data_IF_296197892927
#
_entry.id   IF_296197892927
#
_cell.length_a   1.000
_cell.length_b   1.000
_cell.length_c   1.000
_cell.angle_alpha   90.00
_cell.angle_beta   90.00
_cell.angle_gamma   90.00
#
_symmetry.space_group_name_H-M   'P 1'
#
loop_
_entity.id
_entity.type
_entity.pdbx_description
1 polymer ?
#
# COMPACT_ATOMS: atom_id res chain seq x y z
N UNK A 1 20.93 -19.18 29.61
CA UNK A 1 20.67 -19.35 27.79
C UNK A 1 19.99 -18.57 27.41
N UNK A 2 19.99 -17.31 26.91
CA UNK A 2 18.78 -16.20 26.47
C UNK A 2 18.32 -16.56 25.54
N UNK A 3 16.68 -16.55 25.78
CA UNK A 3 15.66 -17.44 25.21
C UNK A 3 15.84 -16.76 24.26
N UNK A 4 15.41 -17.12 22.72
CA UNK A 4 14.99 -16.90 21.49
C UNK A 4 14.09 -16.22 21.42
N UNK A 5 13.67 -14.97 21.22
CA UNK A 5 12.34 -13.96 21.41
C UNK A 5 12.10 -14.00 19.77
N UNK A 6 10.85 -13.73 19.15
CA UNK A 6 9.79 -13.41 18.06
C UNK A 6 9.46 -11.96 18.15
N UNK A 7 10.00 -11.45 16.98
CA UNK A 7 9.34 -9.99 17.05
C UNK A 7 8.15 -10.19 16.02
N UNK A 8 7.25 -9.76 16.00
CA UNK A 8 6.02 -9.66 15.78
C UNK A 8 6.27 -8.59 14.30
N UNK A 9 5.64 -8.70 13.17
CA UNK A 9 5.79 -7.56 12.15
C UNK A 9 5.22 -6.16 12.32
N UNK A 10 3.89 -6.01 13.43
CA UNK A 10 3.56 -5.11 13.82
C UNK A 10 4.30 -4.00 14.58
N UNK A 11 5.27 -4.82 15.64
CA UNK A 11 6.26 -4.28 16.36
C UNK A 11 7.39 -3.58 15.38
N UNK A 12 8.04 -4.56 14.43
CA UNK A 12 9.02 -3.84 13.27
C UNK A 12 8.08 -3.00 12.70
N UNK A 13 7.38 -2.73 12.26
CA UNK A 13 6.81 -1.86 11.68
C UNK A 13 6.87 -0.51 12.13
N UNK A 14 6.37 -0.90 13.74
CA UNK A 14 6.11 0.47 14.40
C UNK A 14 7.67 1.00 14.76
N UNK A 15 9.06 0.15 15.00
CA UNK A 15 10.07 0.85 14.77
C UNK A 15 10.15 1.25 13.72
N UNK A 16 10.31 0.95 12.78
CA UNK A 16 10.37 1.87 11.33
C UNK A 16 9.82 2.77 11.12
N UNK A 17 8.59 2.80 11.41
CA UNK A 17 7.78 4.44 11.34
C UNK A 17 8.09 5.62 12.19
N UNK A 18 8.76 4.79 13.31
CA UNK A 18 9.46 5.85 14.64
C UNK A 18 11.02 5.72 14.02
N UNK A 19 11.24 5.38 13.50
CA UNK A 19 12.58 5.50 12.90
C UNK A 19 14.02 5.17 13.90
N UNK A 20 13.49 4.14 14.37
CA UNK A 20 13.99 3.18 15.69
C UNK A 20 15.22 2.39 15.15
N UNK A 21 16.53 2.11 15.85
CA UNK A 21 17.53 1.87 15.05
C UNK A 21 17.32 0.50 15.13
N UNK A 22 17.40 -0.01 14.03
CA UNK A 22 17.21 -2.11 13.93
C UNK A 22 18.42 -2.25 12.98
N UNK A 23 18.66 -3.24 13.28
CA UNK A 23 19.55 -4.19 12.37
C UNK A 23 19.02 -5.61 11.62
N UNK A 24 18.76 -5.37 10.11
CA UNK A 24 18.17 -6.79 9.52
C UNK A 24 19.22 -7.48 9.24
N UNK A 25 19.31 -8.72 9.54
CA UNK A 25 20.02 -9.57 9.16
C UNK A 25 18.82 -10.62 7.98
N UNK A 26 19.22 -10.29 6.81
CA UNK A 26 18.31 -11.35 5.68
C UNK A 26 18.88 -12.21 4.97
N UNK A 27 18.21 -13.57 5.67
CA UNK A 27 18.86 -14.44 5.46
C UNK A 27 18.57 -15.01 3.62
N UNK A 28 17.00 -14.70 3.45
CA UNK A 28 16.89 -15.23 1.71
C UNK A 28 18.01 -14.92 0.90
N UNK A 29 17.46 -15.47 -0.09
CA UNK A 29 18.56 -15.67 -1.67
C UNK A 29 18.52 -13.91 -1.90
N UNK A 30 19.80 -13.50 -2.83
CA UNK A 30 20.24 -12.47 -3.01
C UNK A 30 19.20 -11.70 -4.21
N UNK A 31 18.57 -12.88 -4.93
CA UNK A 31 17.71 -12.33 -5.83
C UNK A 31 15.62 -11.86 -5.21
N UNK A 32 15.52 -12.43 -3.63
CA UNK A 32 14.65 -12.44 -3.09
C UNK A 32 14.38 -10.92 -2.59
N UNK A 33 16.00 -10.93 -1.92
CA UNK A 33 16.14 -9.56 -1.08
C UNK A 33 16.49 -8.37 -2.11
N UNK A 34 17.10 -8.54 -3.00
CA UNK A 34 17.64 -7.08 -4.30
C UNK A 34 16.05 -6.88 -4.90
N UNK A 35 14.86 -7.84 -5.17
CA UNK A 35 13.65 -7.47 -5.68
C UNK A 35 13.00 -6.69 -4.63
N UNK A 36 12.91 -6.90 -3.22
CA UNK A 36 12.31 -6.20 -2.15
C UNK A 36 12.85 -6.69 -0.83
N UNK A 37 12.75 -5.54 0.38
CA UNK A 37 13.14 -6.36 1.65
C UNK A 37 12.72 -4.97 2.24
N UNK A 38 12.82 -4.94 3.74
CA UNK A 38 12.54 -4.23 4.70
C UNK A 38 13.76 -3.06 4.66
N UNK A 39 13.03 -1.78 4.24
CA UNK A 39 13.37 -0.63 4.35
C UNK A 39 12.88 0.67 5.38
N UNK A 40 13.71 1.66 6.17
CA UNK A 40 13.65 2.77 6.61
C UNK A 40 14.75 3.63 6.89
N UNK A 41 14.54 4.35 7.38
CA UNK A 41 15.84 5.73 7.97
C UNK A 41 16.68 4.95 9.10
N UNK A 42 15.78 4.47 10.06
CA UNK A 42 16.47 3.73 11.46
C UNK A 42 16.96 2.26 10.58
N UNK A 43 16.56 2.06 9.56
CA UNK A 43 16.94 0.07 9.18
C UNK A 43 17.92 0.26 8.78
N UNK A 44 18.93 -0.51 9.34
CA UNK A 44 20.64 -1.21 8.60
C UNK A 44 20.29 -2.57 8.26
N UNK A 45 20.90 -3.57 7.32
CA UNK A 45 20.56 -4.16 6.65
C UNK A 45 22.17 -4.77 6.29
N UNK A 46 21.98 -6.66 6.27
CA UNK A 46 23.02 -6.92 5.87
C UNK A 46 22.23 -8.36 5.26
N UNK A 47 22.24 -8.61 3.78
CA UNK A 47 22.17 -9.72 2.99
C UNK A 47 23.23 -10.85 3.36
N UNK A 48 23.20 -12.40 3.70
CA UNK A 48 23.61 -13.52 3.74
C UNK A 48 22.96 -14.52 3.77
N UNK A 49 22.64 -15.30 2.33
CA UNK A 49 21.83 -16.29 1.95
C UNK A 49 22.14 -17.58 3.43
N UNK A 50 21.19 -18.19 3.77
CA UNK A 50 20.36 -19.10 4.34
C UNK A 50 21.83 -20.52 4.53
N UNK A 51 21.70 -20.68 3.26
CA UNK A 51 22.68 -22.02 2.92
C UNK A 51 24.43 -21.21 3.11
N UNK A 52 24.41 -20.31 2.93
CA UNK A 52 26.06 -20.19 3.60
C UNK A 52 26.32 -20.12 5.09
N UNK A 53 24.86 -20.57 5.99
CA UNK A 53 25.16 -20.00 7.34
C UNK A 53 24.62 -21.25 8.27
N UNK A 54 24.31 -22.30 7.17
CA UNK A 54 23.78 -23.95 7.89
C UNK A 54 24.56 -24.28 8.33
N UNK A 55 26.07 -24.46 8.10
CA UNK A 55 27.19 -24.94 9.16
C UNK A 55 28.23 -23.93 9.95
N UNK A 56 27.59 -23.13 10.18
CA UNK A 56 28.22 -22.21 11.25
C UNK A 56 27.96 -20.38 10.88
N UNK A 57 27.61 -19.60 11.89
CA UNK A 57 27.38 -18.13 11.53
C UNK A 57 28.56 -17.62 11.75
N UNK A 58 29.53 -18.21 11.70
CA UNK A 58 31.29 -17.65 12.09
C UNK A 58 31.64 -16.52 10.80
N UNK A 59 31.08 -16.66 9.51
CA UNK A 59 31.20 -15.81 8.22
C UNK A 59 30.48 -14.27 8.42
N UNK A 60 29.81 -14.66 9.42
CA UNK A 60 28.84 -13.09 9.53
C UNK A 60 29.01 -11.98 10.73
N UNK A 61 29.53 -12.58 12.16
CA UNK A 61 29.65 -12.62 13.22
C UNK A 61 30.78 -11.08 13.13
N UNK A 62 31.78 -10.62 12.51
CA UNK A 62 32.60 -9.70 12.63
C UNK A 62 31.49 -8.50 11.74
N UNK A 63 30.42 -8.50 10.98
CA UNK A 63 29.74 -7.83 10.04
C UNK A 63 28.47 -7.52 10.90
N UNK A 64 28.07 -8.07 11.96
CA UNK A 64 27.00 -7.98 13.05
C UNK A 64 27.00 -6.47 13.78
N UNK A 65 26.52 -5.80 13.80
CA UNK A 65 26.68 -4.21 14.84
C UNK A 65 26.82 -4.95 16.33
N UNK A 66 28.05 -4.23 16.79
CA UNK A 66 27.82 -4.25 18.34
C UNK A 66 26.62 -3.91 19.03
N UNK A 67 26.33 -3.98 19.96
CA UNK A 67 25.15 -3.20 21.35
C UNK A 67 23.42 -2.85 20.23
N UNK A 68 23.17 -3.66 19.22
CA UNK A 68 22.18 -3.07 18.41
C UNK A 68 20.98 -4.37 18.59
N UNK A 69 19.96 -4.25 18.57
CA UNK A 69 19.17 -5.12 18.02
C UNK A 69 19.05 -5.33 17.25
N UNK A 70 19.23 -7.00 16.45
CA UNK A 70 19.59 -8.05 15.08
C UNK A 70 17.90 -8.84 15.12
N UNK A 71 17.26 -8.44 14.24
CA UNK A 71 16.22 -8.62 13.70
C UNK A 71 16.56 -9.88 12.34
N UNK A 72 16.58 -11.20 12.45
CA UNK A 72 16.83 -11.77 11.55
C UNK A 72 15.76 -12.41 10.45
N UNK A 73 15.36 -12.34 9.51
CA UNK A 73 14.56 -12.55 8.39
C UNK A 73 14.51 -13.57 7.34
N UNK A 74 13.74 -13.82 7.10
CA UNK A 74 13.42 -15.25 6.25
C UNK A 74 12.12 -15.10 5.47
N UNK A 75 11.78 -16.01 4.42
CA UNK A 75 10.51 -15.45 3.69
C UNK A 75 8.98 -16.00 4.71
N UNK A 76 9.34 -17.09 5.11
CA UNK A 76 8.23 -17.88 6.19
C UNK A 76 8.61 -17.88 7.70
N UNK A 77 9.90 -18.43 8.51
CA UNK A 77 10.41 -17.90 9.78
C UNK A 77 11.48 -18.97 10.47
N UNK A 78 11.18 -19.99 9.30
CA UNK A 78 12.38 -21.48 9.75
C UNK A 78 14.21 -21.11 9.65
N UNK A 79 14.22 -20.89 8.88
CA UNK A 79 15.86 -20.47 8.67
C UNK A 79 16.17 -19.30 9.57
N UNK A 80 14.94 -17.74 9.77
CA UNK A 80 15.23 -17.07 10.70
C UNK A 80 15.85 -17.60 11.77
N UNK A 81 14.63 -18.54 12.40
CA UNK A 81 15.08 -18.75 13.91
C UNK A 81 16.40 -19.87 13.69
N UNK A 82 16.77 -21.00 12.91
CA UNK A 82 17.85 -21.38 13.42
C UNK A 82 18.91 -20.49 13.11
N UNK A 83 19.03 -19.45 12.13
CA UNK A 83 20.25 -18.63 12.63
C UNK A 83 20.35 -18.27 13.36
N UNK A 84 19.05 -17.30 14.24
CA UNK A 84 18.91 -16.71 15.18
C UNK A 84 19.43 -17.59 16.20
N UNK A 85 18.67 -18.63 16.52
CA UNK A 85 19.66 -19.73 17.80
C UNK A 85 21.11 -19.43 17.87
N UNK A 86 21.81 -19.86 16.50
CA UNK A 86 22.82 -20.28 16.22
C UNK A 86 23.84 -18.63 16.57
N UNK A 87 23.44 -17.53 16.32
CA UNK A 87 23.92 -16.37 16.57
C UNK A 87 24.47 -16.19 18.24
N UNK A 88 23.08 -16.51 18.87
CA UNK A 88 22.63 -16.43 20.22
C UNK A 88 23.90 -17.59 20.88
N UNK A 89 24.24 -18.75 20.81
CA UNK A 89 25.04 -19.77 20.53
C UNK A 89 26.27 -19.58 20.80
N UNK A 90 26.39 -18.63 19.76
CA UNK A 90 28.01 -17.77 19.22
C UNK A 90 28.26 -16.54 20.55
N UNK A 91 27.49 -16.24 20.99
CA UNK A 91 27.62 -15.26 22.40
C UNK A 91 26.81 -13.96 21.70
N UNK A 92 26.05 -13.50 20.74
CA UNK A 92 25.35 -12.31 20.05
C UNK A 92 24.44 -12.01 20.59
N UNK A 93 24.10 -11.03 21.43
CA UNK A 93 23.01 -10.30 22.34
C UNK A 93 22.14 -9.39 21.43
N UNK A 94 20.85 -9.83 22.03
CA UNK A 94 19.90 -8.62 21.37
C UNK A 94 19.49 -9.36 19.77
N UNK A 95 19.18 -10.61 19.55
CA UNK A 95 18.88 -11.22 18.77
C UNK A 95 17.64 -11.65 18.67
N UNK A 96 16.69 -11.51 18.10
CA UNK A 96 15.32 -11.83 17.68
C UNK A 96 15.42 -12.58 16.04
N UNK A 97 14.08 -12.68 16.03
CA UNK A 97 13.53 -13.16 14.55
C UNK A 97 11.89 -12.76 14.25
N UNK A 98 11.42 -12.50 12.75
CA UNK A 98 10.50 -12.05 12.22
C UNK A 98 9.47 -12.83 12.21
N UNK A 99 8.38 -12.80 13.35
CA UNK A 99 7.42 -14.25 13.36
C UNK A 99 7.10 -14.28 11.83
N UNK A 100 6.49 -15.14 11.31
CA UNK A 100 5.81 -15.42 10.41
C UNK A 100 6.99 -14.18 8.95
N UNK A 101 7.76 -14.14 9.10
CA UNK A 101 9.04 -13.92 8.04
C UNK A 101 8.45 -12.62 7.30
N UNK A 102 9.12 -12.52 6.13
CA UNK A 102 8.82 -11.47 5.09
C UNK A 102 7.40 -11.82 4.70
N UNK A 103 6.50 -12.96 4.40
CA UNK A 103 5.19 -13.20 4.27
C UNK A 103 4.14 -12.27 5.10
N UNK A 104 4.68 -12.51 6.33
CA UNK A 104 3.56 -11.67 7.50
C UNK A 104 4.28 -10.35 7.79
N UNK A 105 5.56 -9.82 7.13
CA UNK A 105 5.71 -7.94 7.07
C UNK A 105 5.08 -8.00 5.91
N UNK A 106 4.62 -8.78 4.53
CA UNK A 106 3.90 -8.21 3.70
C UNK A 106 2.56 -8.32 3.94
N UNK A 107 1.95 -8.60 4.90
CA UNK A 107 0.34 -8.65 5.18
C UNK A 107 0.07 -7.34 6.22
N UNK A 108 1.43 -6.81 7.04
CA UNK A 108 1.06 -5.73 7.88
C UNK A 108 0.28 -4.88 7.66
N UNK A 109 -0.68 -4.48 8.28
CA UNK A 109 -1.29 -3.14 8.33
C UNK A 109 -1.66 -2.21 9.03
N UNK A 110 -1.37 -0.66 8.93
CA UNK A 110 -1.28 0.17 10.51
C UNK A 110 -2.13 1.20 10.42
N UNK A 111 -3.16 1.93 10.98
CA UNK A 111 -3.81 2.59 10.82
C UNK A 111 -2.94 3.82 11.16
N UNK A 112 -2.89 4.73 10.70
CA UNK A 112 -2.14 6.19 11.22
C UNK A 112 -3.70 7.42 11.22
N UNK A 113 -3.80 8.11 11.77
CA UNK A 113 -4.53 9.14 11.95
C UNK A 113 -4.37 10.39 11.21
N UNK A 114 -4.96 10.13 9.84
CA UNK A 114 -4.45 11.99 8.95
C UNK A 114 -5.15 13.12 9.89
N UNK A 115 -6.39 13.05 10.03
CA UNK A 115 -6.68 14.50 10.34
C UNK A 115 -8.33 14.28 10.95
N UNK A 116 -8.78 15.24 11.77
CA UNK A 116 -10.23 15.15 12.11
C UNK A 116 -10.74 16.06 10.71
N UNK A 117 -12.03 15.92 10.93
CA UNK A 117 -12.95 16.39 9.69
C UNK A 117 -13.68 17.55 10.52
N UNK A 118 -14.01 18.63 9.15
CA UNK A 118 -14.85 19.84 9.82
C UNK A 118 -16.31 19.77 10.44
N UNK A 119 -16.78 18.40 10.69
CA UNK A 119 -18.17 18.36 10.39
C UNK A 119 -18.16 17.76 12.39
N UNK A 120 -17.16 17.42 12.82
CA UNK A 120 -16.71 16.26 13.42
C UNK A 120 -16.70 14.80 13.00
N UNK A 121 -15.36 14.18 13.23
CA UNK A 121 -15.22 13.22 11.78
C UNK A 121 -13.59 12.95 12.25
N UNK A 122 -13.02 11.46 11.63
CA UNK A 122 -11.77 11.35 11.77
C UNK A 122 -11.36 10.44 10.33
N UNK A 123 -10.14 11.02 9.35
CA UNK A 123 -9.79 10.27 8.49
C UNK A 123 -8.72 9.80 8.91
N UNK A 124 -8.47 8.17 8.42
CA UNK A 124 -7.39 7.47 8.77
C UNK A 124 -7.03 7.03 7.46
N UNK A 125 -5.45 6.27 6.94
CA UNK A 125 -4.52 5.86 6.42
C UNK A 125 -4.17 4.75 6.99
N UNK A 126 -4.42 3.61 6.47
CA UNK A 126 -4.01 2.57 7.09
C UNK A 126 -2.92 1.88 5.96
N UNK A 127 -1.79 1.85 6.55
CA UNK A 127 -0.08 1.73 5.87
C UNK A 127 0.40 0.33 5.98
N UNK A 128 0.43 -0.32 4.43
CA UNK A 128 1.04 -1.74 4.33
C UNK A 128 2.61 -1.73 3.97
N UNK A 129 3.50 -1.31 4.67
CA UNK A 129 4.78 -1.14 4.07
C UNK A 129 5.08 -1.95 3.90
N UNK A 130 4.85 -3.23 3.91
CA UNK A 130 5.66 -4.26 2.86
C UNK A 130 5.35 -4.36 1.26
N UNK A 131 4.03 -3.87 1.07
CA UNK A 131 3.51 -3.83 -0.23
C UNK A 131 3.79 -2.46 -0.79
N UNK A 132 3.63 -1.12 -0.04
CA UNK A 132 3.33 -0.27 -0.80
C UNK A 132 2.23 0.28 -0.85
N UNK A 133 0.96 -0.40 -0.25
CA UNK A 133 -0.47 -0.16 -0.57
C UNK A 133 -1.30 0.75 0.44
N UNK A 134 -1.90 1.41 0.46
CA UNK A 134 -2.43 2.69 0.96
C UNK A 134 -4.26 2.41 1.19
N UNK A 135 -4.79 2.28 2.23
CA UNK A 135 -6.21 1.97 2.02
C UNK A 135 -7.00 2.99 3.17
N UNK A 136 -8.02 3.95 2.71
CA UNK A 136 -8.78 5.00 4.12
C UNK A 136 -9.46 4.62 4.68
N UNK A 137 -9.70 5.42 5.76
CA UNK A 137 -11.38 5.11 6.54
C UNK A 137 -11.42 6.51 6.56
N UNK A 138 -13.06 6.63 6.71
CA UNK A 138 -13.75 8.19 6.88
C UNK A 138 -14.24 7.47 8.17
N UNK A 139 -14.54 8.47 9.06
CA UNK A 139 -15.49 7.76 10.27
C UNK A 139 -16.21 8.92 10.66
N UNK A 140 -17.43 8.76 10.76
CA UNK A 140 -18.14 10.20 11.17
C UNK A 140 -19.44 9.65 11.90
N UNK A 141 -19.85 10.00 13.16
CA UNK A 141 -21.27 10.18 13.75
C UNK A 141 -21.50 8.57 13.99
N UNK A 142 -20.74 7.34 14.03
CA UNK A 142 -20.73 6.06 14.33
C UNK A 142 -21.18 5.59 13.04
N UNK A 143 -20.40 5.52 11.98
CA UNK A 143 -21.16 5.35 10.89
C UNK A 143 -19.49 5.61 10.11
N UNK A 144 -18.55 4.52 9.17
CA UNK A 144 -17.62 4.55 8.23
C UNK A 144 -17.65 3.73 7.14
N UNK A 145 -16.92 4.95 6.21
CA UNK A 145 -16.25 4.09 4.95
C UNK A 145 -14.86 3.74 4.63
N UNK A 146 -14.61 3.13 4.19
CA UNK A 146 -13.28 2.33 3.63
C UNK A 146 -13.07 2.64 2.33
N UNK A 147 -12.03 2.57 2.09
CA UNK A 147 -11.39 3.12 0.46
C UNK A 147 -10.08 2.51 0.59
N UNK A 148 -10.06 1.69 -0.60
CA UNK A 148 -9.55 0.92 -1.91
C UNK A 148 -8.83 -0.43 -0.29
N UNK A 149 -9.30 -0.92 0.39
CA UNK A 149 -9.87 -2.02 1.22
C UNK A 149 -8.48 -2.90 0.66
N UNK A 150 -7.59 -3.30 1.49
CA UNK A 150 -7.21 -4.59 1.49
C UNK A 150 -7.35 -5.75 1.79
N UNK A 151 -6.93 -6.78 1.62
CA UNK A 151 -7.38 -8.30 1.75
C UNK A 151 -7.89 -8.44 3.06
N UNK A 152 -6.41 -7.82 4.39
CA UNK A 152 -6.38 -8.05 5.59
C UNK A 152 -7.60 -7.23 6.07
N UNK A 153 -8.65 -7.64 6.19
CA UNK A 153 -10.03 -6.79 6.78
C UNK A 153 -10.29 -6.47 8.21
N UNK A 154 -9.50 -7.62 8.87
CA UNK A 154 -9.32 -7.72 9.93
C UNK A 154 -8.74 -5.77 10.85
N UNK A 155 -8.27 -5.55 10.61
CA UNK A 155 -7.67 -4.02 10.74
C UNK A 155 -8.88 -2.98 10.77
N UNK A 156 -9.47 -3.08 9.53
CA UNK A 156 -10.49 -2.13 9.22
C UNK A 156 -11.60 -1.98 10.31
N UNK A 157 -12.01 -3.44 10.40
CA UNK A 157 -12.90 -4.12 11.58
C UNK A 157 -12.44 -3.88 12.74
N UNK A 158 -11.52 -3.72 13.24
CA UNK A 158 -10.90 -3.86 14.23
C UNK A 158 -10.98 -2.24 14.97
N UNK A 159 -10.07 -1.36 14.34
CA UNK A 159 -10.51 0.21 13.99
C UNK A 159 -12.31 0.84 14.30
N UNK A 160 -12.69 0.39 13.15
CA UNK A 160 -14.23 0.52 13.35
C UNK A 160 -14.93 0.25 14.60
N UNK A 161 -14.53 -0.85 15.27
CA UNK A 161 -15.31 -1.19 16.49
C UNK A 161 -14.68 -0.49 17.41
N UNK A 162 -13.29 -0.01 17.48
CA UNK A 162 -12.50 0.77 18.56
C UNK A 162 -13.20 1.97 18.47
N UNK A 163 -13.57 2.35 17.35
CA UNK A 163 -14.25 3.71 17.04
C UNK A 163 -16.24 3.86 17.63
N UNK A 164 -16.21 2.37 17.66
CA UNK A 164 -17.78 3.08 17.90
C UNK A 164 -18.81 2.90 16.46
N UNK A 165 -17.99 2.51 15.24
CA UNK A 165 -18.42 2.38 14.38
C UNK A 165 -19.02 1.48 13.54
N UNK A 166 -19.69 1.68 12.46
CA UNK A 166 -19.75 0.51 12.00
C UNK A 166 -19.92 1.14 10.21
N UNK A 167 -19.08 -0.38 9.54
CA UNK A 167 -18.71 0.34 7.95
C UNK A 167 -19.89 0.39 6.98
N UNK A 168 -20.49 1.09 6.81
CA UNK A 168 -21.63 1.82 6.06
C UNK A 168 -21.25 1.38 4.44
N UNK A 169 -20.16 1.93 3.98
CA UNK A 169 -19.57 2.23 2.70
C UNK A 169 -18.32 1.28 2.49
N UNK A 170 -17.99 0.56 1.11
CA UNK A 170 -16.92 0.17 0.77
C UNK A 170 -16.22 0.55 -0.40
N UNK A 171 -15.37 1.22 -0.55
CA UNK A 171 -15.02 1.80 -2.11
C UNK A 171 -13.82 1.66 -3.11
N UNK A 172 -13.91 0.96 -4.25
CA UNK A 172 -12.62 0.55 -4.81
C UNK A 172 -12.10 2.16 -5.41
N UNK A 173 -11.67 2.37 -5.80
CA UNK A 173 -11.11 3.48 -6.61
C UNK A 173 -10.94 3.15 -8.14
N UNK A 174 -10.61 1.67 -8.64
CA UNK A 174 -10.29 1.32 -9.70
C UNK A 174 -10.46 -0.33 -9.23
N UNK A 175 -10.07 -1.00 -10.25
CA UNK A 175 -10.16 -2.46 -10.24
C UNK A 175 -8.60 -2.58 -10.09
N UNK A 176 -8.21 -3.04 -8.71
CA UNK A 176 -7.15 -2.77 -8.42
C UNK A 176 -6.36 -4.26 -8.89
N UNK A 177 -5.09 -4.28 -9.16
CA UNK A 177 -4.12 -5.41 -10.18
C UNK A 177 -2.83 -5.92 -9.33
N UNK A 178 -2.64 -5.08 -8.33
CA UNK A 178 -1.76 -5.32 -7.33
C UNK A 178 -1.55 -5.96 -6.04
N UNK A 179 -2.65 -5.86 -5.65
CA UNK A 179 -3.93 -6.37 -4.23
C UNK A 179 -5.14 -6.65 -4.67
N UNK A 180 -5.45 -7.79 -3.65
CA UNK A 180 -6.48 -8.74 -3.58
C UNK A 180 -7.64 -7.31 -2.51
N UNK A 181 -8.85 -6.86 -3.14
CA UNK A 181 -9.91 -6.21 -2.63
C UNK A 181 -10.23 -6.56 -1.54
N UNK A 182 -10.42 -6.51 -0.49
CA UNK A 182 -11.32 -6.78 0.89
C UNK A 182 -12.54 -5.69 0.75
N UNK A 183 -12.69 -4.60 -0.24
CA UNK A 183 -13.93 -4.02 -0.12
C UNK A 183 -15.33 -5.10 -0.20
N UNK A 184 -15.06 -5.61 -1.02
CA UNK A 184 -16.76 -6.40 -0.98
C UNK A 184 -16.76 -7.30 -0.06
N UNK A 185 -15.64 -8.45 0.39
CA UNK A 185 -16.00 -8.93 1.57
C UNK A 185 -16.19 -8.21 2.93
N UNK A 186 -15.70 -6.98 2.88
CA UNK A 186 -15.86 -5.71 4.41
C UNK A 186 -17.36 -5.43 4.57
N UNK A 187 -17.91 -5.17 3.25
CA UNK A 187 -19.53 -4.75 3.00
C UNK A 187 -20.27 -6.34 3.27
N UNK A 188 -19.86 -7.16 2.70
CA UNK A 188 -20.75 -8.06 2.93
C UNK A 188 -21.18 -8.77 4.45
N UNK A 189 -19.16 -8.81 5.74
CA UNK A 189 -19.58 -8.91 6.46
C UNK A 189 -20.28 -7.67 7.40
N UNK A 190 -20.07 -6.55 7.43
CA UNK A 190 -20.56 -5.37 7.62
C UNK A 190 -22.24 -5.09 7.22
N UNK A 191 -23.24 -5.29 6.32
CA UNK A 191 -24.09 -5.18 5.96
C UNK A 191 -24.03 -3.80 5.02
N UNK A 192 -22.98 -3.48 4.63
CA UNK A 192 -22.80 -2.30 3.94
C UNK A 192 -22.88 -2.63 2.30
N UNK A 193 -22.62 -0.76 1.92
CA UNK A 193 -22.64 -1.32 0.30
C UNK A 193 -21.11 -1.16 -0.22
N UNK A 194 -20.89 -1.87 -1.01
CA UNK A 194 -19.82 -2.16 -2.58
C UNK A 194 -19.65 -1.23 -3.05
N UNK A 195 -19.18 -0.43 -3.88
CA UNK A 195 -18.88 0.67 -4.45
C UNK A 195 -17.69 0.24 -5.40
N UNK A 196 -17.87 0.34 -6.84
CA UNK A 196 -16.83 0.54 -8.07
C UNK A 196 -16.92 0.60 -8.93
N UNK A 197 -16.10 1.55 -9.50
CA UNK A 197 -16.34 1.91 -11.46
C UNK A 197 -16.72 1.55 -12.15
N UNK A 198 -17.90 2.02 -12.72
CA UNK A 198 -18.63 0.76 -13.81
C UNK A 198 -17.92 0.03 -15.03
N UNK A 199 -16.75 1.31 -15.54
CA UNK A 199 -16.00 0.78 -16.44
C UNK A 199 -14.77 -0.19 -16.16
N UNK A 200 -14.51 -0.17 -15.20
CA UNK A 200 -13.37 -1.12 -14.25
C UNK A 200 -14.44 -2.60 -13.71
N UNK A 201 -15.54 -2.64 -14.46
CA UNK A 201 -16.54 -3.50 -13.53
C UNK A 201 -17.46 -4.59 -14.97
N UNK A 202 -17.22 -4.34 -16.11
CA UNK A 202 -17.78 -4.84 -17.00
C UNK A 202 -17.59 -6.62 -17.11
N UNK A 203 -16.88 -6.67 -16.22
CA UNK A 203 -16.58 -8.25 -16.11
C UNK A 203 -16.82 -8.81 -15.02
N UNK A 204 -17.04 -8.14 -13.77
CA UNK A 204 -17.45 -8.40 -12.18
C UNK A 204 -18.57 -9.77 -12.14
N UNK A 205 -18.52 -10.59 -11.53
CA UNK A 205 -19.62 -11.53 -11.24
C UNK A 205 -20.35 -11.56 -10.12
N UNK A 206 -20.44 -10.16 -9.78
CA UNK A 206 -20.67 -10.20 -8.15
C UNK A 206 -21.87 -8.78 -8.24
N UNK A 207 -22.50 -8.22 -7.48
CA UNK A 207 -23.45 -7.32 -7.35
C UNK A 207 -22.96 -5.91 -6.88
N UNK A 208 -22.67 -4.71 -6.76
CA UNK A 208 -21.98 -3.43 -6.56
C UNK A 208 -22.90 -2.80 -6.64
N UNK A 209 -23.03 -0.99 -6.62
CA UNK A 209 -22.99 -0.04 -7.33
C UNK A 209 -22.22 0.74 -7.27
N UNK A 210 -22.91 1.65 -8.35
CA UNK A 210 -21.50 2.40 -9.10
C UNK A 210 -21.48 3.66 -8.57
N UNK A 211 -20.03 3.34 -8.59
CA UNK A 211 -19.12 4.90 -8.59
C UNK A 211 -19.12 5.32 -9.87
N UNK A 212 -20.23 6.68 -9.59
CA UNK A 212 -20.27 7.41 -10.87
C UNK A 212 -20.16 9.12 -10.26
N UNK A 213 -19.24 10.33 -11.08
CA UNK A 213 -19.35 11.19 -11.11
C UNK A 213 -20.47 11.74 -10.63
N UNK A 214 -20.11 13.54 -10.08
CA UNK A 214 -21.43 13.85 -9.05
C UNK A 214 -21.93 13.47 -8.29
N UNK A 215 -22.00 11.63 -8.11
CA UNK A 215 -22.63 11.46 -6.96
C UNK A 215 -22.12 11.94 -5.58
N UNK A 216 -22.92 12.08 -4.75
CA UNK A 216 -22.23 12.43 -3.22
C UNK A 216 -22.38 10.81 -2.29
N UNK A 217 -21.57 10.26 -1.76
CA UNK A 217 -21.87 9.18 -0.47
C UNK A 217 -21.57 9.97 0.73
N UNK A 218 -22.63 9.77 1.69
CA UNK A 218 -22.94 10.75 3.12
C UNK A 218 -22.46 9.40 4.08
N UNK A 219 -21.17 9.76 4.96
CA UNK A 219 -20.68 9.41 6.21
C UNK A 219 -21.19 9.81 7.28
N UNK A 220 -22.24 9.36 7.97
CA UNK A 220 -22.75 9.94 9.47
C UNK A 220 -23.39 10.87 9.11
N UNK A 221 -24.15 11.89 10.05
CA UNK A 221 -25.80 12.76 9.76
C UNK A 221 -24.53 14.10 9.58
N UNK A 222 -23.63 14.38 9.71
CA UNK A 222 -23.34 15.70 8.66
C UNK A 222 -22.28 15.79 7.69
N UNK A 223 -22.28 14.83 7.00
CA UNK A 223 -22.05 14.90 5.58
C UNK A 223 -20.79 15.38 5.02
N UNK A 224 -19.69 13.59 5.75
CA UNK A 224 -18.06 13.91 5.01
C UNK A 224 -19.02 13.66 3.48
N UNK A 225 -18.69 14.48 2.15
CA UNK A 225 -18.99 14.16 1.20
C UNK A 225 -17.65 13.64 0.82
N UNK A 226 -18.02 12.24 0.15
CA UNK A 226 -17.43 11.38 -0.62
C UNK A 226 -17.66 12.32 -2.18
N UNK A 227 -17.06 13.31 -2.61
CA UNK A 227 -17.56 13.29 -4.42
C UNK A 227 -16.74 12.85 -5.28
N UNK A 228 -16.90 11.23 -6.12
CA UNK A 228 -16.49 10.99 -7.13
C UNK A 228 -16.00 12.15 -8.10
N UNK A 229 -15.06 12.04 -8.46
CA UNK A 229 -14.92 12.83 -9.65
C UNK A 229 -13.74 11.72 -11.03
N UNK A 230 -14.26 11.62 -12.15
CA UNK A 230 -13.99 10.55 -13.07
C UNK A 230 -12.34 11.17 -13.49
N UNK A 231 -11.46 10.19 -13.13
CA UNK A 231 -10.24 10.23 -13.38
C UNK A 231 -9.23 9.26 -14.28
N UNK A 232 -9.29 8.96 -15.46
CA UNK A 232 -8.96 7.72 -15.90
C UNK A 232 -7.49 8.11 -16.45
N UNK A 233 -7.26 7.09 -16.44
CA UNK A 233 -5.49 6.79 -16.65
C UNK A 233 -4.82 5.50 -16.77
N UNK A 234 -4.82 5.30 -14.83
CA UNK A 234 -4.31 4.03 -14.88
C UNK A 234 -4.92 2.96 -14.84
N UNK A 235 -6.83 3.01 -14.80
CA UNK A 235 -7.36 2.30 -15.68
C UNK A 235 -8.44 3.17 -16.33
N UNK A 236 -9.50 2.82 -17.04
CA UNK A 236 -10.09 3.27 -17.93
C UNK A 236 -11.40 3.94 -16.74
N UNK A 237 -11.62 2.77 -15.63
CA UNK A 237 -12.60 3.12 -14.59
C UNK A 237 -11.97 4.01 -13.78
N UNK A 238 -11.31 4.47 -13.23
CA UNK A 238 -10.06 5.21 -12.28
C UNK A 238 -11.23 6.60 -11.97
N UNK A 239 -11.19 6.30 -10.98
CA UNK A 239 -12.45 7.84 -9.86
C UNK A 239 -11.55 7.80 -8.36
N UNK A 240 -11.04 9.30 -8.79
CA UNK A 240 -10.75 10.10 -7.20
C UNK A 240 -11.90 10.18 -6.40
N UNK A 241 -11.42 10.73 -5.31
CA UNK A 241 -12.69 11.15 -4.16
C UNK A 241 -12.16 12.35 -3.74
N UNK A 242 -12.97 13.66 -3.62
CA UNK A 242 -12.48 14.47 -2.44
C UNK A 242 -13.28 13.91 -1.19
N UNK A 243 -12.44 13.88 -0.27
CA UNK A 243 -13.26 14.12 0.92
C UNK A 243 -13.11 15.39 2.19
N UNK A 244 -14.13 15.65 2.37
CA UNK A 244 -14.19 16.84 3.47
C UNK A 244 -13.95 18.22 3.04
N UNK A 245 -13.83 18.14 1.55
CA UNK A 245 -13.47 19.15 0.09
C UNK A 245 -11.95 19.28 0.80
N UNK A 246 -11.16 18.59 0.98
CA UNK A 246 -9.55 18.55 1.80
C UNK A 246 -8.83 17.76 1.26
N UNK A 247 -9.37 16.45 1.32
CA UNK A 247 -8.45 15.54 0.76
C UNK A 247 -8.74 15.00 -0.79
N UNK A 248 -7.80 14.63 -1.22
CA UNK A 248 -7.86 13.88 -2.61
C UNK A 248 -7.39 12.56 -2.22
N UNK A 249 -8.02 11.88 -2.52
CA UNK A 249 -7.95 10.36 -2.96
C UNK A 249 -7.58 9.98 -4.20
N UNK A 250 -6.77 10.41 -4.54
CA UNK A 250 -6.69 10.28 -6.05
C UNK A 250 -5.57 8.87 -6.76
N UNK A 251 -6.41 7.69 -5.86
CA UNK A 251 -6.15 6.23 -6.67
C UNK A 251 -4.90 5.68 -6.98
N UNK A 252 -4.36 5.78 -7.88
CA UNK A 252 -3.24 5.03 -8.65
C UNK A 252 -2.62 6.32 -9.69
N UNK A 253 -3.81 7.20 -9.45
CA UNK A 253 -3.74 8.24 -10.80
C UNK A 253 -2.17 9.27 -10.56
N UNK A 254 -2.18 9.65 -9.44
CA UNK A 254 -1.36 10.66 -8.73
C UNK A 254 -1.29 10.30 -7.22
N UNK A 255 0.54 10.44 -7.39
CA UNK A 255 1.28 9.88 -6.57
C UNK A 255 2.23 11.04 -5.78
N UNK A 256 2.89 10.31 -4.54
CA UNK A 256 3.97 11.78 -3.98
C UNK A 256 4.71 12.22 -4.79
N UNK A 257 5.91 11.38 -4.77
CA UNK A 257 6.67 11.08 -6.21
C UNK A 257 6.73 10.93 -7.34
N UNK A 258 5.67 10.67 -7.53
CA UNK A 258 5.26 9.88 -9.12
C UNK A 258 3.73 10.42 -9.53
N UNK A 259 3.79 9.48 -10.74
CA UNK A 259 2.39 9.32 -11.07
C UNK A 259 2.17 8.16 -11.90
N UNK A 260 0.98 7.91 -12.25
CA UNK A 260 0.28 6.48 -12.30
C UNK A 260 0.37 5.88 -13.29
N UNK A 261 0.62 4.87 -14.14
CA UNK A 261 1.10 3.86 -15.32
C UNK A 261 -0.27 3.30 -15.96
N UNK A 262 -0.37 3.54 -17.49
CA UNK A 262 -2.01 3.30 -17.43
C UNK A 262 -1.65 1.60 -18.42
N UNK A 263 -0.92 1.11 -18.18
CA UNK A 263 -0.37 0.03 -18.79
C UNK A 263 -1.30 -1.60 -18.32
N UNK A 264 -1.54 -1.31 -16.62
CA UNK A 264 -2.02 -3.00 -16.27
C UNK A 264 -3.13 -3.42 -16.64
N UNK A 265 -3.75 -2.81 -17.31
CA UNK A 265 -4.79 -3.50 -17.67
C UNK A 265 -4.81 -3.65 -19.34
N UNK A 266 -3.81 -3.55 -20.18
CA UNK A 266 -3.38 -4.30 -21.18
C UNK A 266 -3.58 -3.03 -22.75
N UNK A 267 -4.18 -1.52 -22.32
CA UNK A 267 -4.57 -1.00 -22.84
C UNK A 267 -3.33 0.46 -23.02
N UNK A 268 -2.17 0.42 -22.54
CA UNK A 268 -1.24 1.55 -22.32
C UNK A 268 -1.62 2.60 -23.01
N UNK A 269 -1.26 2.22 -24.52
CA UNK A 269 -1.47 3.07 -25.91
C UNK A 269 -2.63 3.82 -25.67
N UNK A 270 -3.78 3.63 -25.07
CA UNK A 270 -5.12 4.42 -25.35
C UNK A 270 -5.51 5.29 -23.92
N UNK A 271 -5.03 4.74 -23.32
CA UNK A 271 -4.79 5.83 -21.55
C UNK A 271 -3.81 6.54 -21.29
N UNK A 272 -2.86 6.41 -22.36
CA UNK A 272 -1.68 7.75 -21.68
C UNK A 272 -2.82 9.39 -22.23
N UNK A 273 -3.53 9.27 -23.47
CA UNK A 273 -4.22 10.41 -23.33
C UNK A 273 -4.89 10.74 -22.45
N UNK A 274 -5.96 10.07 -21.61
CA UNK A 274 -6.78 10.12 -20.36
C UNK A 274 -6.29 10.27 -19.02
N UNK A 275 -5.09 9.74 -19.15
CA UNK A 275 -3.95 10.05 -18.09
C UNK A 275 -3.19 11.85 -17.77
N UNK A 276 -2.99 11.78 -18.71
CA UNK A 276 -2.38 12.84 -19.39
C UNK A 276 -3.28 14.50 -18.99
N UNK A 277 -4.93 14.24 -19.48
CA UNK A 277 -5.78 15.19 -19.39
C UNK A 277 -6.32 15.30 -18.17
N UNK A 278 -6.52 13.72 -17.42
CA UNK A 278 -6.86 13.84 -15.89
C UNK A 278 -5.85 14.97 -15.00
N UNK A 279 -4.41 14.12 -14.79
CA UNK A 279 -3.69 15.55 -14.27
C UNK A 279 -3.27 16.54 -14.66
N UNK A 280 -3.00 17.32 -16.03
CA UNK A 280 -2.84 18.61 -16.55
C UNK A 280 -4.03 19.23 -17.09
N UNK A 281 -5.41 18.39 -16.73
CA UNK A 281 -7.00 19.61 -16.99
C UNK A 281 -7.53 19.51 -16.05
N UNK A 282 -7.81 18.03 -15.47
CA UNK A 282 -8.68 17.86 -14.46
C UNK A 282 -7.98 18.36 -13.48
N UNK A 283 -7.20 17.73 -12.63
CA UNK A 283 -6.10 17.95 -10.91
C UNK A 283 -5.83 19.51 -11.02
N UNK A 284 -5.67 19.96 -12.23
CA UNK A 284 -5.10 21.62 -12.64
C UNK A 284 -6.44 22.50 -12.05
N UNK A 285 -7.76 22.09 -12.73
CA UNK A 285 -8.69 22.73 -12.02
C UNK A 285 -9.19 22.56 -10.68
N UNK A 286 -8.95 21.48 -9.80
CA UNK A 286 -9.21 21.79 -8.29
C UNK A 286 -7.94 23.10 -7.79
N UNK A 287 -8.79 22.58 -6.20
CA UNK A 287 -8.11 23.54 -5.26
C UNK A 287 -6.75 23.24 -5.02
N UNK A 288 -5.56 24.18 -5.38
CA UNK A 288 -4.37 23.51 -5.01
C UNK A 288 -4.22 23.20 -3.46
N UNK A 289 -5.14 23.50 -2.15
CA UNK A 289 -4.75 23.43 -1.06
C UNK A 289 -5.19 22.03 -0.71
N UNK A 290 -5.80 21.60 -1.72
CA UNK A 290 -6.19 19.75 -1.53
C UNK A 290 -4.72 19.22 -1.25
N UNK A 291 -5.26 18.00 -0.08
CA UNK A 291 -4.05 17.27 0.74
C UNK A 291 -4.14 16.13 -0.07
N UNK A 292 -3.33 15.67 -1.55
CA UNK A 292 -3.33 14.65 -1.68
C UNK A 292 -3.03 13.04 -1.03
N UNK A 293 -3.95 12.63 -1.26
CA UNK A 293 -3.69 11.49 -0.80
C UNK A 293 -3.86 9.83 -1.54
N UNK A 294 -2.51 9.38 -1.96
CA UNK A 294 -2.48 8.03 -3.22
C UNK A 294 -2.68 6.52 -2.47
N UNK A 295 -3.60 5.43 -3.25
CA UNK A 295 -3.98 4.64 -2.96
C UNK A 295 -2.22 3.66 -2.72
N UNK A 296 -1.40 4.40 -2.98
CA UNK A 296 -0.26 3.86 -3.53
C UNK A 296 1.47 4.59 -3.04
N UNK A 297 2.41 4.24 -2.18
CA UNK A 297 3.58 4.33 -2.33
C UNK A 297 4.61 3.66 -2.74
N UNK A 298 5.84 4.37 -3.26
CA UNK A 298 7.35 3.90 -4.08
C UNK A 298 8.25 3.74 -3.25
N UNK A 299 8.16 4.75 -1.91
CA UNK A 299 9.62 5.05 -1.47
C UNK A 299 9.25 5.27 -0.17
N UNK A 300 9.70 4.44 0.91
CA UNK A 300 9.87 5.26 2.56
C UNK A 300 10.14 6.38 2.80
N UNK A 301 10.87 7.56 1.69
CA UNK A 301 11.02 8.94 1.56
C UNK A 301 9.94 9.48 1.63
N UNK A 302 8.57 9.04 0.95
CA UNK A 302 7.06 9.64 0.92
C UNK A 302 6.47 9.20 1.75
N UNK A 303 7.40 8.93 3.26
CA UNK A 303 6.56 8.74 4.66
C UNK A 303 6.54 10.10 4.97
N UNK A 304 5.89 10.41 5.46
CA UNK A 304 5.82 11.95 6.54
C UNK A 304 6.56 11.57 7.81
N UNK A 305 6.86 12.70 8.97
CA UNK A 305 7.17 12.50 10.11
C UNK A 305 6.15 11.94 11.03
N UNK A 306 4.90 11.31 10.74
CA UNK A 306 3.72 10.94 11.26
C UNK A 306 3.65 10.27 10.73
N UNK A 307 4.45 8.94 9.63
CA UNK A 307 3.87 8.16 9.04
C UNK A 307 2.84 8.08 7.96
N UNK A 308 2.49 9.62 7.52
CA UNK A 308 1.37 9.75 6.62
C UNK A 308 1.84 9.55 4.86
N UNK A 309 1.80 9.40 4.52
CA UNK A 309 2.01 9.70 2.86
C UNK A 309 0.78 10.37 1.92
N UNK A 310 1.50 11.44 2.08
CA UNK A 310 0.74 12.96 2.34
C UNK A 310 1.07 14.06 1.32
N UNK A 311 0.74 14.68 0.33
CA UNK A 311 1.22 16.42 -0.39
C UNK A 311 -0.06 17.00 -0.76
N UNK A 312 0.51 18.24 -0.38
CA UNK A 312 -0.62 19.55 -0.90
C UNK A 312 -0.54 19.09 -2.53
N UNK A 313 -1.53 19.32 -3.25
CA UNK A 313 -1.51 19.65 -4.23
C UNK A 313 -0.82 20.55 -5.61
N UNK A 314 -0.64 22.23 -4.64
CA UNK A 314 0.15 22.67 -5.77
C UNK A 314 1.77 22.49 -5.30
N UNK A 315 2.02 21.89 -4.25
CA UNK A 315 3.29 21.53 -4.22
C UNK A 315 3.96 20.57 -5.09
N UNK A 316 2.83 19.09 -4.89
CA UNK A 316 3.00 18.67 -6.86
C UNK A 316 3.04 19.06 -7.72
N UNK A 317 1.93 19.96 -8.35
CA UNK A 317 2.30 20.61 -8.99
C UNK A 317 3.90 21.19 -9.46
N UNK A 318 4.47 21.53 -8.77
CA UNK A 318 5.42 22.61 -8.58
C UNK A 318 6.76 21.25 -8.58
N UNK A 319 7.03 20.28 -7.60
CA UNK A 319 8.03 19.55 -7.84
C UNK A 319 7.77 18.18 -7.91
N UNK A 320 6.63 17.44 -8.46
CA UNK A 320 6.76 16.03 -8.67
C UNK A 320 7.13 15.85 -10.45
N UNK A 321 8.14 14.98 -10.32
CA UNK A 321 8.79 14.65 -11.78
C UNK A 321 7.84 14.36 -12.60
N UNK A 322 6.71 13.44 -12.46
CA UNK A 322 5.71 13.21 -13.36
C UNK A 322 4.52 14.44 -14.28
N UNK A 323 4.74 15.43 -13.07
CA UNK A 323 3.98 16.54 -13.59
C UNK A 323 4.89 17.81 -14.34
N UNK A 324 5.98 17.68 -14.33
CA UNK A 324 7.19 18.28 -14.64
C UNK A 324 7.02 17.99 -16.51
N UNK A 325 6.40 16.79 -16.86
CA UNK A 325 6.72 16.62 -18.67
C UNK A 325 5.95 17.33 -19.38
N UNK A 326 6.49 18.47 -20.05
CA UNK A 326 5.41 19.25 -20.82
C UNK A 326 5.17 18.74 -21.95
N UNK A 327 6.31 17.99 -22.81
CA UNK A 327 6.18 17.44 -23.92
C UNK A 327 5.41 16.56 -24.22
N UNK A 328 4.22 16.13 -24.56
CA UNK A 328 3.47 15.33 -24.63
C UNK A 328 3.78 13.66 -25.58
N UNK A 329 4.59 14.40 -26.44
CA UNK A 329 5.49 12.73 -26.71
C UNK A 329 6.91 12.16 -26.00
N UNK A 330 7.24 12.92 -25.11
CA UNK A 330 8.08 12.87 -23.63
C UNK A 330 7.29 11.96 -22.54
N UNK A 331 5.94 12.43 -22.60
CA UNK A 331 5.15 11.86 -21.70
C UNK A 331 4.59 10.69 -22.23
N UNK A 332 3.83 10.19 -22.70
CA UNK A 332 3.94 9.32 -23.69
C UNK A 332 4.91 8.03 -23.75
N UNK A 333 6.03 8.71 -23.84
CA UNK A 333 7.43 7.42 -23.73
C UNK A 333 7.59 7.33 -22.33
N UNK A 334 7.63 8.17 -21.50
CA UNK A 334 8.21 7.85 -20.03
C UNK A 334 6.96 7.16 -18.91
N UNK A 335 5.84 7.20 -19.79
CA UNK A 335 4.24 6.32 -18.88
C UNK A 335 4.15 5.31 -20.02
N UNK A 336 4.73 4.44 -20.99
CA UNK A 336 4.24 3.57 -21.85
C UNK A 336 5.78 2.56 -22.14
N UNK A 337 7.24 3.28 -22.00
CA UNK A 337 8.14 2.69 -23.04
C UNK A 337 9.25 2.12 -21.56
N UNK A 338 9.39 2.95 -20.61
CA UNK A 338 10.43 2.45 -19.63
C UNK A 338 9.67 2.13 -18.24
N UNK A 339 8.99 1.30 -18.65
CA UNK A 339 7.62 1.01 -17.42
C UNK A 339 8.30 -0.37 -16.68
N UNK A 340 8.17 -0.54 -14.98
CA UNK A 340 8.72 -1.23 -14.59
C UNK A 340 7.98 -2.57 -14.53
N UNK A 341 8.39 -3.99 -14.53
CA UNK A 341 7.51 -5.36 -15.08
C UNK A 341 6.28 -5.20 -14.33
N UNK A 342 5.04 -5.69 -14.91
CA UNK A 342 3.79 -5.68 -14.17
C UNK A 342 4.18 -5.96 -12.86
N UNK A 343 3.20 -6.02 -11.90
CA UNK A 343 3.06 -6.70 -10.67
C UNK A 343 3.23 -8.40 -10.77
N UNK A 344 3.08 -9.12 -9.78
CA UNK A 344 3.64 -10.49 -9.54
C UNK A 344 1.96 -10.90 -9.44
N UNK A 345 1.82 -11.72 -10.48
CA UNK A 345 0.53 -12.35 -10.43
C UNK A 345 -0.85 -11.44 -11.06
N UNK A 346 -0.49 -10.30 -11.55
CA UNK A 346 -1.04 -9.55 -11.66
C UNK A 346 -2.57 -9.18 -12.21
N UNK A 347 -2.90 -10.95 -12.85
CA UNK A 347 -4.29 -11.17 -13.98
C UNK A 347 -4.55 -11.64 -13.23
N UNK A 348 -4.37 -12.88 -12.11
CA UNK A 348 -4.89 -13.48 -11.14
C UNK A 348 -5.54 -12.29 -10.55
N UNK A 349 -4.63 -11.54 -9.67
CA UNK A 349 -5.26 -10.56 -8.99
C UNK A 349 -6.86 -10.02 -10.00
N UNK A 350 -6.51 -9.38 -11.04
CA UNK A 350 -7.64 -8.73 -11.65
C UNK A 350 -8.58 -9.72 -11.50
N UNK A 351 -8.50 -10.80 -11.76
CA UNK A 351 -9.66 -12.36 -11.96
C UNK A 351 -10.24 -12.33 -10.87
N UNK A 352 -9.31 -12.50 -9.87
CA UNK A 352 -10.04 -12.69 -8.11
C UNK A 352 -10.46 -11.45 -7.67
N UNK A 353 -10.53 -10.15 -7.91
CA UNK A 353 -11.39 -8.79 -7.68
C UNK A 353 -12.39 -8.89 -8.61
N UNK A 354 -12.53 -9.41 -10.10
CA UNK A 354 -13.51 -9.39 -10.72
C UNK A 354 -14.55 -10.79 -9.98
N UNK A 355 -14.23 -11.90 -9.25
CA UNK A 355 -14.92 -12.99 -8.77
C UNK A 355 -14.98 -13.72 -9.34
N UNK A 356 -13.83 -13.78 -10.79
CA UNK A 356 -13.92 -15.17 -11.64
C UNK A 356 -13.35 -16.15 -11.10
N UNK A 357 -12.41 -15.57 -10.64
CA UNK A 357 -11.49 -16.97 -9.66
C UNK A 357 -11.62 -16.83 -8.20
N UNK A 358 -11.36 -17.93 -7.08
CA UNK A 358 -11.24 -18.13 -5.62
C UNK A 358 -10.15 -18.84 -5.23
N UNK A 359 -8.80 -17.70 -5.45
CA UNK A 359 -7.75 -18.53 -4.97
C UNK A 359 -7.85 -18.85 -3.38
N UNK A 360 -7.19 -20.21 -2.57
CA UNK A 360 -7.25 -20.68 -1.27
C UNK A 360 -6.21 -18.80 -0.51
N UNK A 361 -6.16 -18.92 0.61
CA UNK A 361 -5.32 -17.67 1.22
C UNK A 361 -3.93 -17.95 1.27
N UNK A 362 -3.18 -19.38 1.02
CA UNK A 362 -2.07 -19.57 0.69
C UNK A 362 -1.50 -18.89 -0.67
N UNK A 363 -2.63 -19.08 -1.77
CA UNK A 363 -2.21 -18.56 -2.82
C UNK A 363 -2.52 -17.25 -3.29
N UNK A 364 -3.42 -16.50 -2.31
CA UNK A 364 -3.80 -14.86 -2.33
C UNK A 364 -2.60 -14.13 -1.73
N UNK A 365 -1.92 -14.90 -0.88
CA UNK A 365 -0.74 -14.45 0.07
C UNK A 365 0.57 -14.54 -1.27
N UNK A 366 0.83 -14.75 -1.87
CA UNK A 366 1.49 -15.56 -2.67
C UNK A 366 1.55 -14.69 -4.19
N UNK A 367 0.30 -14.67 -4.36
CA UNK A 367 -0.29 -13.58 -5.74
C UNK A 367 0.74 -12.22 -4.95
N UNK A 368 0.10 -11.74 -3.79
CA UNK A 368 0.33 -10.23 -3.48
C UNK A 368 2.00 -9.86 -3.03
N UNK A 369 2.63 -11.07 -2.80
CA UNK A 369 4.59 -11.32 -2.17
C UNK A 369 5.57 -9.82 -3.20
N UNK A 370 6.08 -9.22 -3.06
CA UNK A 370 6.95 -8.61 -3.59
C UNK A 370 6.49 -7.08 -3.20
N UNK A 371 6.93 -5.70 -4.10
CA UNK A 371 6.71 -4.77 -3.61
C UNK A 371 5.57 -4.11 -4.66
N UNK A 372 4.84 -2.76 -4.47
CA UNK A 372 4.24 -2.44 -5.59
C UNK A 372 5.01 -1.44 -6.88
N UNK A 373 4.39 -2.14 -8.03
CA UNK A 373 4.62 -1.69 -9.26
C UNK A 373 4.17 -0.88 -10.22
N UNK A 374 2.71 0.15 -9.13
CA UNK A 374 1.91 0.75 -10.12
C UNK A 374 2.35 2.09 -10.51
N UNK A 375 3.26 2.71 -9.16
CA UNK A 375 4.13 4.25 -10.03
C UNK A 375 4.95 3.66 -11.23
N UNK A 376 4.94 4.88 -11.80
CA UNK A 376 6.42 4.80 -12.97
C UNK A 376 7.86 5.10 -11.95
N UNK A 377 8.37 4.42 -12.37
CA UNK A 377 9.89 4.88 -11.95
C UNK A 377 10.55 5.91 -12.25
N UNK A 378 11.78 6.22 -11.94
CA UNK A 378 12.96 7.41 -12.44
C UNK A 378 12.56 8.00 -13.30
N UNK A 379 11.45 8.79 -12.94
CA UNK A 379 11.02 9.86 -13.84
C UNK A 379 12.05 11.13 -13.90
#
# INVERSE_FOLDING_TARGET
MTQLQGMSSEVLARKVLNREQVFILDVRNEEDHANWRIEGEGVSRLNVPYFELMDGVEAVLDRLPAHQEIVVVCAKEGSSVFVAEQLLEAGVTGVSYLMGGMKAWSEQLMPVKVADLQDGGELFQFLRLGKGCLSYMVISSGEAAVIDAVRMTDAFETLARDKKATIVHTIDTHLHADHISGGRQLAENAGGSYWLPEKDADEVQFSYHKLEEGGVLTVGTTSIRLQPIYSPGHTIGSTSLIVDDRYLLSGDILFVASIGRPDLAGKAQDWVGDLRTTLYERYQALSEDLLVLPAHFGSMSELGPDGIVSARLGDLFASNPGLQIADESEFRRTVSENLPPQPNAYQDIRLTNMGRIAPTPEEQRDMEIGPNRCAVHDV
#
